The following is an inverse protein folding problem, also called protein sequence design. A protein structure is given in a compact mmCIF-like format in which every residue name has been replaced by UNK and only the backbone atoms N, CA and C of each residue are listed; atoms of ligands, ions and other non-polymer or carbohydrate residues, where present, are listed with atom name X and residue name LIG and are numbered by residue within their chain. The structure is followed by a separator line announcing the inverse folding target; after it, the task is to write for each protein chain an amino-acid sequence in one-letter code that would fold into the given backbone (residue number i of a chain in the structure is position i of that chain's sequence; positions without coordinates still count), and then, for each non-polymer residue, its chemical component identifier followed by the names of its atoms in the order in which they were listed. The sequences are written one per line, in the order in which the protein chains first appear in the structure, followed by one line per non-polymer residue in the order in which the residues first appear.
data_IF_563620612348
#
_entry.id   IF_563620612348
#
_cell.length_a   1.000
_cell.length_b   1.000
_cell.length_c   1.000
_cell.angle_alpha   90.00
_cell.angle_beta   90.00
_cell.angle_gamma   90.00
#
_symmetry.space_group_name_H-M   'P 1'
#
loop_
_entity.id
_entity.type
_entity.pdbx_description
1 polymer ?
#
# COMPACT_ATOMS: atom_id res chain seq x y z
N UNK A 1 9.81 -3.14 -22.53
CA UNK A 1 8.12 -2.20 -21.93
C UNK A 1 7.78 -2.24 -20.57
N UNK A 2 7.89 -3.56 -20.24
CA UNK A 2 7.13 -3.74 -18.73
C UNK A 2 8.11 -2.86 -17.83
N UNK A 3 9.36 -2.99 -17.87
CA UNK A 3 10.27 -2.29 -16.90
C UNK A 3 10.28 -0.53 -17.14
N UNK A 4 9.95 -0.10 -18.14
CA UNK A 4 9.59 1.25 -18.50
C UNK A 4 8.33 1.47 -17.32
N UNK A 5 7.50 0.81 -18.00
CA UNK A 5 6.27 1.02 -17.09
C UNK A 5 6.16 1.26 -15.08
N UNK A 6 7.03 -0.12 -15.27
CA UNK A 6 7.19 -0.59 -13.82
C UNK A 6 7.80 0.68 -13.27
N UNK A 7 8.60 1.78 -13.88
CA UNK A 7 9.53 2.53 -13.54
C UNK A 7 9.01 3.85 -13.73
N UNK A 8 8.29 3.78 -14.54
CA UNK A 8 7.48 5.48 -14.69
C UNK A 8 6.29 5.67 -13.36
N UNK A 9 5.46 4.21 -12.93
CA UNK A 9 4.62 3.95 -11.95
C UNK A 9 5.54 3.85 -10.40
N UNK A 10 6.79 3.73 -10.62
CA UNK A 10 7.56 3.69 -9.44
C UNK A 10 7.88 5.06 -9.14
N UNK A 11 8.16 5.91 -9.60
CA UNK A 11 8.59 7.65 -9.64
C UNK A 11 6.67 8.06 -9.48
N UNK A 12 5.84 7.92 -10.15
CA UNK A 12 4.40 7.91 -9.37
C UNK A 12 4.21 7.81 -7.80
N UNK A 13 4.06 6.34 -7.55
CA UNK A 13 4.16 6.21 -6.56
C UNK A 13 5.35 6.39 -5.27
N UNK A 14 6.88 7.26 -5.82
CA UNK A 14 7.67 7.67 -4.50
C UNK A 14 7.01 8.75 -4.32
N UNK A 15 6.39 9.96 -5.77
CA UNK A 15 6.27 11.13 -5.74
C UNK A 15 5.15 11.52 -4.69
N UNK A 16 4.07 10.28 -5.04
CA UNK A 16 3.04 9.99 -4.04
C UNK A 16 3.04 10.22 -2.76
N UNK A 17 3.78 9.44 -2.62
CA UNK A 17 4.00 8.89 -0.79
C UNK A 17 4.58 10.19 -0.47
N UNK A 18 6.06 10.59 -0.62
CA UNK A 18 7.00 12.05 -0.44
C UNK A 18 5.18 13.45 -0.45
N UNK A 19 4.61 13.24 -1.38
CA UNK A 19 3.47 14.14 -1.09
C UNK A 19 2.62 14.51 0.51
N UNK A 20 2.40 13.16 0.38
CA UNK A 20 1.49 12.00 1.66
C UNK A 20 2.62 13.13 3.17
N UNK A 21 3.76 12.41 2.90
CA UNK A 21 4.41 12.82 3.94
C UNK A 21 4.42 14.43 4.51
N UNK A 22 4.45 15.14 3.00
CA UNK A 22 4.12 16.81 3.40
C UNK A 22 3.12 17.72 4.38
N UNK A 23 2.12 16.64 3.71
CA UNK A 23 0.74 16.55 4.34
C UNK A 23 0.50 16.20 6.16
N UNK A 24 1.06 14.91 5.66
CA UNK A 24 0.59 14.24 7.41
C UNK A 24 2.17 13.50 7.88
N UNK A 25 2.84 14.19 8.96
CA UNK A 25 3.76 13.86 9.30
C UNK A 25 4.22 12.81 10.28
N UNK A 26 5.04 12.02 10.41
CA UNK A 26 5.86 11.16 10.89
C UNK A 26 5.00 9.86 10.94
N UNK A 27 4.90 8.92 11.91
CA UNK A 27 4.22 8.00 12.12
C UNK A 27 3.17 7.39 11.37
N UNK A 28 2.20 8.98 11.56
CA UNK A 28 0.78 8.59 11.07
C UNK A 28 0.93 8.76 9.45
N UNK A 29 1.87 9.54 8.85
CA UNK A 29 1.79 9.50 7.57
C UNK A 29 2.67 7.71 6.80
N UNK A 30 3.34 7.11 7.72
CA UNK A 30 3.78 5.76 7.11
C UNK A 30 2.43 5.02 7.38
N UNK A 31 1.76 4.90 8.17
CA UNK A 31 0.70 4.40 8.74
C UNK A 31 -0.41 4.32 7.54
N UNK A 32 -0.60 5.59 7.42
CA UNK A 32 -1.95 5.87 6.27
C UNK A 32 -0.71 5.46 4.77
N UNK A 33 0.22 5.93 4.56
CA UNK A 33 0.57 5.04 3.21
C UNK A 33 0.50 3.42 3.07
N UNK A 34 1.09 2.93 4.12
CA UNK A 34 1.12 1.45 4.75
C UNK A 34 -0.46 1.07 4.27
N UNK A 35 -1.12 1.68 4.92
CA UNK A 35 -3.02 0.99 4.54
C UNK A 35 -3.36 1.19 3.33
N UNK A 36 -2.98 2.42 2.70
CA UNK A 36 -3.90 3.13 1.71
C UNK A 36 -3.24 1.99 0.56
N UNK A 37 -1.95 1.95 0.79
CA UNK A 37 -1.06 0.89 -0.25
C UNK A 37 -1.61 -0.39 -0.61
N UNK A 38 -1.67 -0.95 1.00
CA UNK A 38 -2.49 -2.25 0.94
C UNK A 38 -3.86 -2.72 0.39
N UNK A 39 -4.47 -1.73 0.79
CA UNK A 39 -6.03 -1.49 0.50
C UNK A 39 -5.82 -1.65 -1.51
N UNK A 40 -5.07 -0.84 -1.82
CA UNK A 40 -5.17 -0.44 -3.58
C UNK A 40 -3.94 -1.52 -3.64
N UNK A 41 -3.75 -2.26 -3.35
CA UNK A 41 -2.88 -3.39 -4.04
C UNK A 41 -4.16 -4.26 -3.78
N UNK A 42 -4.58 -4.55 -2.78
CA UNK A 42 -5.57 -5.85 -2.57
C UNK A 42 -6.68 -5.71 -3.83
N UNK A 43 -7.21 -4.39 -4.05
CA UNK A 43 -8.07 -4.11 -5.21
C UNK A 43 -7.59 -4.86 -6.28
N UNK A 44 -6.21 -4.00 -7.01
CA UNK A 44 -5.77 -4.09 -8.54
C UNK A 44 -5.92 -5.25 -8.73
N UNK A 45 -5.16 -6.31 -7.69
CA UNK A 45 -4.94 -7.77 -7.66
C UNK A 45 -6.06 -8.48 -7.98
N UNK A 46 -6.59 -8.22 -6.99
CA UNK A 46 -7.91 -9.35 -7.06
C UNK A 46 -8.79 -8.84 -8.52
N UNK A 47 -8.82 -7.51 -8.89
CA UNK A 47 -9.72 -7.08 -9.93
C UNK A 47 -9.66 -7.55 -11.14
N UNK A 48 -7.86 -7.71 -11.43
CA UNK A 48 -7.04 -7.88 -12.04
C UNK A 48 -7.17 -9.58 -12.38
N UNK A 49 -6.81 -10.39 -11.46
CA UNK A 49 -7.07 -11.74 -11.54
C UNK A 49 -8.80 -12.12 -11.96
N UNK A 50 -9.56 -11.85 -11.70
CA UNK A 50 -10.94 -12.12 -11.78
C UNK A 50 -11.36 -11.60 -12.62
N UNK A 51 -11.30 -10.41 -13.18
CA UNK A 51 -11.65 -9.82 -14.65
C UNK A 51 -10.83 -10.04 -15.67
N UNK A 52 -9.96 -9.95 -15.56
CA UNK A 52 -8.59 -9.96 -16.93
C UNK A 52 -9.10 -9.23 -17.48
N UNK A 53 -9.37 -7.85 -16.99
CA UNK A 53 -9.53 -6.97 -17.64
C UNK A 53 -8.62 -5.85 -17.76
N UNK A 54 -7.10 -6.21 -16.80
CA UNK A 54 -6.14 -5.29 -16.80
C UNK A 54 -4.90 -6.27 -17.30
N UNK A 55 -4.00 -5.76 -18.17
CA UNK A 55 -2.86 -5.91 -18.93
C UNK A 55 -1.56 -6.60 -18.03
N UNK A 56 -1.21 -7.80 -17.85
CA UNK A 56 -0.27 -7.89 -17.20
C UNK A 56 0.63 -7.05 -16.99
N UNK A 57 1.09 -5.75 -17.72
CA UNK A 57 2.43 -5.03 -17.86
C UNK A 57 1.68 -3.97 -16.93
N UNK A 58 0.28 -3.53 -17.23
CA UNK A 58 -0.29 -2.37 -16.35
C UNK A 58 -0.45 -2.74 -14.73
N UNK A 59 -0.50 -4.28 -14.66
CA UNK A 59 -0.92 -4.99 -13.37
C UNK A 59 0.59 -5.29 -13.12
N UNK A 60 1.36 -4.97 -13.30
CA UNK A 60 3.24 -4.74 -12.90
C UNK A 60 3.25 -3.31 -12.23
N UNK A 61 2.52 -2.33 -13.16
CA UNK A 61 3.30 -0.96 -13.49
C UNK A 61 2.42 -0.17 -11.71
N UNK A 62 1.21 -0.67 -11.45
CA UNK A 62 0.57 -0.40 -10.59
C UNK A 62 0.80 -1.46 -9.47
N UNK A 63 1.06 -2.55 -9.51
CA UNK A 63 1.57 -3.28 -8.15
C UNK A 63 3.03 -3.16 -7.67
N UNK A 64 3.75 -3.66 -8.11
CA UNK A 64 4.87 -3.47 -8.48
C UNK A 64 5.93 -1.80 -8.39
N UNK A 65 5.37 -1.02 -9.43
CA UNK A 65 6.14 0.35 -9.49
C UNK A 65 5.08 1.07 -8.43
N UNK A 66 3.97 1.35 -8.66
CA UNK A 66 3.16 2.48 -7.77
C UNK A 66 2.80 2.01 -6.14
N UNK A 67 2.54 0.79 -5.83
CA UNK A 67 2.31 0.44 -4.94
C UNK A 67 3.58 0.10 -3.92
N UNK A 68 4.36 -0.56 -4.56
CA UNK A 68 5.75 -0.70 -4.30
C UNK A 68 7.01 0.37 -3.85
N UNK A 69 6.52 1.25 -4.16
CA UNK A 69 7.28 2.70 -4.49
C UNK A 69 6.60 3.55 -3.25
N UNK A 70 4.94 3.56 -3.14
CA UNK A 70 4.31 4.31 -2.21
C UNK A 70 3.91 3.57 -0.26
N UNK A 71 3.92 2.26 -0.93
CA UNK A 71 4.51 1.77 0.61
C UNK A 71 6.09 1.72 1.04
N UNK A 72 6.29 1.77 1.90
CA UNK A 72 7.81 1.87 2.60
C UNK A 72 7.66 1.31 4.08
N UNK A 73 8.03 -0.31 3.76
CA UNK A 73 8.53 -1.31 5.16
C UNK A 73 10.14 -0.59 5.53
N UNK A 74 10.98 0.43 5.31
CA UNK A 74 12.35 0.58 5.77
C UNK A 74 11.89 1.56 6.74
N UNK A 75 11.04 2.66 6.63
CA UNK A 75 10.18 3.43 7.33
C UNK A 75 9.99 3.07 8.54
N UNK A 76 9.00 2.42 8.60
CA UNK A 76 8.19 1.60 9.12
C UNK A 76 9.16 0.90 10.97
N UNK A 77 9.95 0.29 10.40
CA UNK A 77 11.50 -0.58 10.37
C UNK A 77 11.93 0.66 11.73
N UNK A 78 12.28 1.64 10.88
CA UNK A 78 13.45 2.47 11.31
C UNK A 78 12.32 3.22 12.47
N UNK A 79 11.33 3.37 12.12
CA UNK A 79 10.59 4.14 13.54
C UNK A 79 10.10 3.02 14.82
N UNK A 80 9.45 1.82 14.27
CA UNK A 80 9.11 0.77 15.02
C UNK A 80 10.23 0.72 16.48
N UNK A 81 11.94 0.71 15.55
CA UNK A 81 12.93 0.61 16.33
C UNK A 81 13.52 1.60 17.52
N UNK A 82 13.39 3.00 16.42
CA UNK A 82 13.32 4.44 17.30
C UNK A 82 12.41 4.50 18.65
N UNK A 83 11.41 3.45 18.55
CA UNK A 83 10.33 3.80 20.14
C UNK A 83 10.82 3.00 20.31
N UNK A 84 11.11 1.57 20.41
CA UNK A 84 12.11 0.45 21.73
C UNK A 84 12.83 1.12 21.71
N UNK A 85 13.91 1.82 21.41
CA UNK A 85 15.42 2.37 21.67
C UNK A 85 14.95 3.56 22.66
N UNK A 86 13.92 4.24 22.54
CA UNK A 86 13.09 5.40 23.50
C UNK A 86 12.50 4.33 24.64
N UNK A 87 12.39 3.56 24.88
CA UNK A 87 12.15 3.15 26.02
C UNK A 87 10.51 2.88 25.85
N UNK A 88 10.20 3.26 24.68
CA UNK A 88 7.89 3.55 24.39
C UNK A 88 7.68 2.28 24.16
N UNK A 89 7.55 1.16 24.47
CA UNK A 89 7.43 -0.29 24.40
C UNK A 89 5.95 -0.37 24.23
N UNK A 90 4.51 0.27 24.57
CA UNK A 90 3.82 0.26 24.19
C UNK A 90 3.10 1.14 23.09
N UNK A 91 4.03 2.17 23.24
CA UNK A 91 3.51 2.97 21.66
C UNK A 91 4.33 1.72 20.24
N UNK A 92 5.71 1.24 20.69
CA UNK A 92 5.64 0.38 19.61
C UNK A 92 4.94 -0.35 18.89
N UNK A 93 5.02 -1.37 20.49
CA UNK A 93 3.72 -2.65 20.38
C UNK A 93 2.46 -2.48 19.49
N UNK A 94 1.87 -0.63 19.51
CA UNK A 94 0.45 -0.46 19.22
C UNK A 94 0.84 0.00 17.58
N UNK A 95 2.02 0.57 17.38
CA UNK A 95 1.86 1.43 16.45
C UNK A 95 2.33 -0.13 15.25
N UNK A 96 3.55 -0.92 15.83
CA UNK A 96 3.51 -2.45 14.98
C UNK A 96 2.01 -2.93 14.36
N UNK A 97 1.43 -3.37 15.74
CA UNK A 97 0.06 -4.20 15.85
C UNK A 97 -0.72 -3.33 14.72
N UNK A 98 -0.89 -2.05 14.53
CA UNK A 98 -2.26 -1.15 13.96
C UNK A 98 -1.58 -1.36 12.76
N UNK A 99 -0.08 -1.42 12.46
CA UNK A 99 0.57 -1.26 10.73
C UNK A 99 0.20 -2.89 10.30
N UNK A 100 0.55 -3.92 11.00
CA UNK A 100 0.38 -5.20 10.71
C UNK A 100 -1.27 -5.45 10.32
N UNK A 101 -2.02 -5.55 11.41
CA UNK A 101 -3.96 -5.74 11.15
C UNK A 101 -4.42 -5.06 10.17
N UNK A 102 -3.84 -3.51 10.51
CA UNK A 102 -4.27 -2.91 9.50
C UNK A 102 -4.09 -2.55 7.92
N UNK A 103 -2.74 -3.19 7.78
CA UNK A 103 -2.53 -3.69 6.43
C UNK A 103 -3.07 -4.88 5.76
N UNK A 104 -3.34 -6.00 6.77
CA UNK A 104 -3.73 -7.28 6.31
C UNK A 104 -5.32 -6.43 6.29
N UNK A 105 -6.32 -6.01 7.26
CA UNK A 105 -7.55 -5.49 6.91
C UNK A 105 -7.84 -4.64 5.59
N UNK A 106 -6.40 -4.04 5.13
CA UNK A 106 -6.70 -3.15 3.83
C UNK A 106 -6.81 -3.60 2.57
N UNK A 107 -5.94 -5.10 2.71
CA UNK A 107 -5.61 -5.69 1.46
C UNK A 107 -7.11 -6.70 1.41
N UNK A 108 -7.74 -7.18 2.03
CA UNK A 108 -9.21 -7.43 2.54
C UNK A 108 -10.54 -6.92 2.09
N UNK A 109 -10.14 -5.64 2.54
CA UNK A 109 -10.81 -4.48 2.35
C UNK A 109 -10.82 -4.02 0.73
N UNK A 110 -9.92 -4.20 0.14
CA UNK A 110 -9.18 -3.93 -1.42
C UNK A 110 -9.73 -5.10 -2.32
N UNK A 111 -9.61 -6.36 -1.98
CA UNK A 111 -10.31 -7.07 -2.36
C UNK A 111 -11.81 -7.57 -2.27
N UNK A 112 -12.44 -7.21 -1.05
CA UNK A 112 -14.03 -7.32 -1.54
C UNK A 112 -14.39 -6.31 -1.79
N UNK A 113 -14.03 -4.86 -2.65
CA UNK A 113 -14.31 -4.06 -2.61
C UNK A 113 -14.44 -4.64 -4.50
N UNK A 114 -12.96 -4.94 -4.60
CA UNK A 114 -13.10 -5.54 -6.31
C UNK A 114 -14.33 -6.62 -6.50
N UNK A 115 -14.42 -7.46 -5.60
CA UNK A 115 -15.47 -8.43 -5.57
C UNK A 115 -16.81 -7.86 -5.53
N UNK A 116 -17.18 -6.86 -5.21
CA UNK A 116 -17.89 -5.97 -5.40
C UNK A 116 -18.33 -5.54 -6.86
N UNK A 117 -17.48 -4.55 -7.06
CA UNK A 117 -17.50 -3.71 -8.44
C UNK A 117 -17.69 -5.57 -9.82
N UNK A 118 -16.94 -6.30 -9.69
CA UNK A 118 -17.25 -7.41 -10.70
C UNK A 118 -18.64 -7.57 -10.46
N UNK A 119 -18.84 -7.93 -9.62
CA UNK A 119 -20.59 -8.47 -9.69
C UNK A 119 -21.79 -7.97 -9.74
N UNK A 120 -21.39 -6.25 -9.49
CA UNK A 120 -21.71 -5.32 -10.49
C UNK A 120 -22.16 -5.07 -11.89
N UNK A 121 -21.04 -5.37 -12.28
CA UNK A 121 -20.56 -5.51 -13.56
C UNK A 121 -21.33 -6.37 -14.60
N UNK A 122 -21.73 -7.76 -13.76
CA UNK A 122 -22.00 -8.65 -14.41
C UNK A 122 -23.55 -8.97 -14.43
N UNK A 123 -24.35 -7.99 -14.00
CA UNK A 123 -25.66 -7.44 -14.24
C UNK A 123 -26.06 -6.63 -15.15
#
# INVERSE_FOLDING_TARGET
MRILYIALAGVAGTLARYSFETWIHGRAATLAVNLLGSFVLGFIMHYATRSGAISVNLRGALTIGFCGAFTTMSTFSYESLGLVLQGSYARAGAYMGATLVGCLAGVFGGMALAERVISGMSH
#
